data_IF_629249773315
#
_entry.id   IF_629249773315
#
_cell.length_a   1.000
_cell.length_b   1.000
_cell.length_c   1.000
_cell.angle_alpha   90.00
_cell.angle_beta   90.00
_cell.angle_gamma   90.00
#
_symmetry.space_group_name_H-M   'P 1'
#
loop_
_entity.id
_entity.type
_entity.pdbx_description
1 polymer ?
#
# COMPACT_ATOMS: atom_id res chain seq x y z
N UNK A 1 -2.26 32.19 -18.38
CA UNK A 1 -3.01 31.00 -17.95
C UNK A 1 -1.78 30.04 -17.65
N UNK A 2 -1.35 29.88 -16.77
CA UNK A 2 -0.19 29.00 -16.12
C UNK A 2 -1.22 27.33 -15.92
N UNK A 3 -0.76 26.73 -16.19
CA UNK A 3 -0.96 25.23 -16.20
C UNK A 3 -0.15 24.10 -16.01
N UNK A 4 -0.83 22.88 -15.11
CA UNK A 4 -0.04 21.58 -14.29
C UNK A 4 -0.92 20.34 -14.99
N UNK A 5 -0.55 19.44 -15.69
CA UNK A 5 -1.45 18.56 -16.26
C UNK A 5 -2.66 19.31 -16.97
N UNK A 6 -2.47 20.48 -17.88
CA UNK A 6 -3.20 20.52 -18.51
C UNK A 6 -4.61 21.39 -17.71
N UNK A 7 -4.18 21.20 -16.36
CA UNK A 7 -5.39 22.15 -15.83
C UNK A 7 -5.01 23.61 -15.17
N UNK A 8 -5.78 24.38 -15.71
CA UNK A 8 -5.25 25.38 -14.97
C UNK A 8 -5.14 25.62 -13.10
N UNK A 9 -4.03 26.33 -12.98
CA UNK A 9 -3.83 26.94 -11.45
C UNK A 9 -4.53 27.35 -10.64
N UNK A 10 -5.32 26.90 -9.67
CA UNK A 10 -5.90 28.34 -8.81
C UNK A 10 -4.81 28.90 -7.73
N UNK A 11 -5.23 29.95 -7.40
CA UNK A 11 -3.88 30.26 -6.53
C UNK A 11 -4.89 31.18 -5.46
N UNK A 12 -4.66 31.32 -4.38
CA UNK A 12 -5.19 32.24 -3.11
C UNK A 12 -4.40 33.55 -2.93
N UNK A 13 -5.14 34.79 -2.50
CA UNK A 13 -4.80 35.88 -2.75
C UNK A 13 -3.38 36.36 -2.27
N UNK A 14 -2.24 35.02 -1.56
CA UNK A 14 -1.27 35.49 -1.23
C UNK A 14 -0.30 34.61 -2.43
N UNK A 15 -1.22 34.12 -3.56
CA UNK A 15 -0.28 33.15 -4.69
C UNK A 15 0.39 31.99 -4.60
N UNK A 16 -0.35 31.59 -3.11
CA UNK A 16 -0.65 29.93 -2.73
C UNK A 16 -1.20 28.95 -4.05
N UNK A 17 -0.68 28.22 -4.17
CA UNK A 17 -1.76 27.36 -4.64
C UNK A 17 -2.42 26.64 -3.86
N UNK A 18 -4.00 26.78 -4.72
CA UNK A 18 -5.50 26.04 -4.31
C UNK A 18 -4.88 24.49 -5.07
N UNK A 19 -5.53 23.43 -3.87
CA UNK A 19 -6.01 22.32 -4.67
C UNK A 19 -7.50 22.20 -5.08
N UNK A 20 -7.39 21.55 -5.98
CA UNK A 20 -8.69 21.45 -7.43
C UNK A 20 -9.56 20.82 -6.84
N UNK A 21 -9.34 19.82 -5.69
CA UNK A 21 -10.65 19.49 -4.93
C UNK A 21 -10.06 19.01 -3.37
N UNK A 22 -11.29 19.56 -2.57
CA UNK A 22 -11.30 19.08 -0.97
C UNK A 22 -10.28 17.67 -0.89
N UNK A 23 -9.95 17.73 0.41
CA UNK A 23 -9.38 16.25 1.15
C UNK A 23 -10.28 15.60 0.90
N UNK A 24 -11.49 15.68 1.17
CA UNK A 24 -12.51 14.70 2.14
C UNK A 24 -12.38 13.81 0.17
N UNK A 25 -12.83 14.37 -0.87
CA UNK A 25 -13.16 13.77 -2.09
C UNK A 25 -11.88 12.82 -2.62
N UNK A 26 -10.75 13.11 -1.83
CA UNK A 26 -9.28 12.84 -1.99
C UNK A 26 -9.41 11.33 -1.60
N UNK A 27 -9.72 11.36 0.07
CA UNK A 27 -9.99 9.86 0.81
C UNK A 27 -10.85 8.87 0.49
N UNK A 28 -12.13 9.82 -0.27
CA UNK A 28 -13.26 9.05 -0.58
C UNK A 28 -12.68 7.65 -1.92
N UNK A 29 -12.08 9.26 -3.23
CA UNK A 29 -11.31 8.06 -4.13
C UNK A 29 -10.44 7.17 -3.22
N UNK A 30 -9.22 7.34 -2.86
CA UNK A 30 -8.68 6.24 -2.26
C UNK A 30 -9.56 5.28 -1.29
N UNK A 31 -10.13 5.29 -0.69
CA UNK A 31 -11.06 4.41 -0.08
C UNK A 31 -11.44 3.29 -1.23
N UNK A 32 -12.36 4.07 -1.75
CA UNK A 32 -13.51 3.44 -2.86
C UNK A 32 -12.78 2.52 -3.79
N UNK A 33 -11.43 3.30 -4.17
CA UNK A 33 -10.42 2.24 -5.04
C UNK A 33 -10.08 0.60 -3.74
N UNK A 34 -9.45 1.04 -2.71
CA UNK A 34 -9.83 -0.39 -1.99
C UNK A 34 -10.99 -1.37 -1.90
N UNK A 35 -12.22 -0.39 -1.40
CA UNK A 35 -13.49 -1.22 -1.66
C UNK A 35 -14.04 -2.09 -2.40
N UNK A 36 -13.72 -1.31 -3.20
CA UNK A 36 -13.52 -1.97 -4.71
C UNK A 36 -12.63 -2.63 -5.78
N UNK A 37 -11.91 -2.45 -4.86
CA UNK A 37 -10.20 -3.40 -6.06
C UNK A 37 -10.70 -4.37 -6.66
N UNK A 38 -10.53 -4.33 -7.82
CA UNK A 38 -10.40 -5.30 -9.06
C UNK A 38 -9.39 -6.30 -8.54
N UNK A 39 -9.83 -7.89 -8.84
CA UNK A 39 -9.05 -9.39 -8.86
C UNK A 39 -8.37 -9.54 -9.87
N UNK A 40 -7.19 -9.84 -9.58
CA UNK A 40 -6.37 -10.48 -11.02
C UNK A 40 -6.67 -11.81 -11.07
N UNK A 41 -7.32 -11.94 -13.12
CA UNK A 41 -7.87 -13.13 -12.98
C UNK A 41 -7.24 -14.45 -13.04
N UNK A 42 -6.01 -13.98 -12.57
CA UNK A 42 -4.84 -15.36 -13.16
C UNK A 42 -4.54 -15.72 -11.79
N UNK A 43 -4.61 -14.56 -10.26
CA UNK A 43 -4.68 -15.15 -9.14
C UNK A 43 -5.28 -15.00 -8.23
N UNK A 44 -6.68 -14.52 -8.57
CA UNK A 44 -7.46 -14.41 -7.56
C UNK A 44 -7.72 -13.48 -6.22
N UNK A 45 -6.33 -12.69 -6.89
CA UNK A 45 -6.23 -11.97 -5.02
C UNK A 45 -6.53 -10.34 -5.91
N UNK A 46 -6.76 -9.52 -4.76
CA UNK A 46 -7.28 -7.90 -4.91
C UNK A 46 -6.02 -7.39 -5.70
N UNK A 47 -6.11 -6.86 -6.56
CA UNK A 47 -4.77 -5.92 -7.05
C UNK A 47 -3.79 -5.47 -5.86
N UNK A 48 -4.12 -4.64 -4.66
CA UNK A 48 -3.73 -4.08 -3.95
C UNK A 48 -2.46 -5.26 -3.08
N UNK A 49 -2.50 -6.47 -3.48
CA UNK A 49 -1.50 -7.59 -2.94
C UNK A 49 -0.91 -7.83 -3.61
N UNK A 50 -0.56 -7.61 -5.33
CA UNK A 50 0.04 -7.75 -6.47
C UNK A 50 0.57 -6.63 -7.10
N UNK A 51 0.29 -5.28 -6.80
CA UNK A 51 0.56 -4.34 -7.26
C UNK A 51 0.88 -2.94 -6.47
N UNK A 52 1.86 -2.31 -7.02
CA UNK A 52 2.32 -1.05 -6.58
C UNK A 52 1.36 0.22 -7.33
N UNK A 53 1.45 0.19 -8.16
CA UNK A 53 0.60 1.37 -9.24
C UNK A 53 0.06 1.11 -10.48
N UNK A 54 -1.19 1.79 -10.69
CA UNK A 54 -1.77 1.83 -11.60
C UNK A 54 -1.84 2.97 -12.94
N UNK A 55 -1.80 2.36 -13.98
CA UNK A 55 -2.20 3.77 -14.96
C UNK A 55 -3.94 4.07 -14.77
N UNK A 56 -4.16 5.22 -15.22
CA UNK A 56 -5.29 5.50 -14.88
C UNK A 56 -6.20 5.54 -15.99
N UNK A 57 -5.58 5.78 -17.39
CA UNK A 57 -6.21 5.65 -18.71
C UNK A 57 -6.06 4.73 -19.59
N UNK A 58 -6.76 3.43 -19.86
CA UNK A 58 -7.72 2.85 -18.80
C UNK A 58 -6.92 2.53 -17.32
N UNK A 59 -8.00 2.80 -16.24
CA UNK A 59 -7.27 1.61 -15.32
C UNK A 59 -7.12 0.14 -15.37
N UNK A 60 -5.59 -0.06 -15.07
CA UNK A 60 -4.86 -0.96 -15.25
C UNK A 60 -3.39 -1.52 -14.41
N UNK A 61 -3.38 -2.10 -13.71
CA UNK A 61 -1.61 -2.28 -13.16
C UNK A 61 -0.65 -1.89 -13.94
N UNK A 62 0.24 -1.71 -13.45
CA UNK A 62 1.34 -1.24 -13.96
C UNK A 62 2.47 -2.60 -13.67
N UNK A 63 3.45 -3.26 -15.10
CA UNK A 63 4.43 -4.11 -14.76
C UNK A 63 5.50 -3.43 -13.71
N UNK A 64 5.63 -2.59 -12.45
CA UNK A 64 6.56 -2.40 -11.62
C UNK A 64 6.72 -3.05 -10.37
N UNK A 65 7.70 -3.44 -10.02
CA UNK A 65 8.05 -3.94 -8.37
C UNK A 65 7.46 -3.38 -7.71
N UNK A 66 6.55 -4.45 -6.43
CA UNK A 66 6.20 -4.12 -5.19
C UNK A 66 6.63 -3.58 -4.28
N UNK A 67 6.54 -3.00 -2.96
CA UNK A 67 6.73 -3.07 -1.90
C UNK A 67 5.63 -3.16 -0.86
N UNK A 68 5.98 -4.36 -0.65
CA UNK A 68 4.34 -5.12 -0.16
C UNK A 68 4.52 -5.00 1.56
N UNK A 69 6.14 -4.97 2.06
CA UNK A 69 6.22 -4.54 3.34
C UNK A 69 6.13 -2.90 3.69
N UNK A 70 6.55 -2.13 2.86
CA UNK A 70 6.43 -0.40 3.07
C UNK A 70 4.76 -0.29 2.87
N UNK A 71 4.39 -0.56 1.82
CA UNK A 71 3.39 -0.41 1.51
C UNK A 71 1.30 -0.73 2.74
N UNK A 72 2.05 -1.72 3.16
CA UNK A 72 0.94 -2.25 4.01
C UNK A 72 1.32 -1.91 5.46
N UNK A 73 2.50 -1.38 5.91
CA UNK A 73 2.90 -0.43 7.16
C UNK A 73 2.41 0.67 7.24
N UNK A 74 1.62 1.14 5.62
CA UNK A 74 1.37 2.51 5.49
C UNK A 74 0.02 2.67 5.78
N UNK A 75 -0.48 1.10 5.35
CA UNK A 75 -2.20 0.88 5.04
C UNK A 75 -2.56 0.90 6.71
N UNK A 76 -1.70 0.25 7.68
CA UNK A 76 -2.18 0.29 8.91
C UNK A 76 -2.02 1.72 9.56
N UNK A 77 -1.22 2.44 9.20
CA UNK A 77 -0.95 4.12 9.57
C UNK A 77 -2.43 4.67 8.83
N UNK A 78 -2.92 4.47 7.77
CA UNK A 78 -4.08 4.80 6.73
C UNK A 78 -5.52 4.57 7.90
N UNK A 79 -5.58 2.62 8.10
CA UNK A 79 -6.70 2.37 9.31
C UNK A 79 -6.94 3.18 10.31
N UNK A 80 -5.40 3.20 10.75
CA UNK A 80 -5.85 4.33 12.11
C UNK A 80 -6.31 5.24 12.45
N UNK A 81 -5.74 6.20 11.42
CA UNK A 81 -6.33 7.49 10.72
C UNK A 81 -7.96 7.64 10.24
N UNK A 82 -8.64 6.44 9.32
CA UNK A 82 -9.17 6.68 8.46
C UNK A 82 -10.69 6.40 8.98
N UNK A 83 -10.36 5.23 10.63
CA UNK A 83 -11.37 4.73 11.31
C UNK A 83 -11.99 6.05 12.20
N UNK A 84 -10.60 6.83 12.59
CA UNK A 84 -11.15 7.72 13.54
C UNK A 84 -12.00 9.15 12.56
N UNK A 85 -11.13 9.36 11.28
CA UNK A 85 -12.06 9.82 10.80
C UNK A 85 -13.54 9.80 10.01
N UNK A 86 -13.75 8.28 9.80
CA UNK A 86 -14.88 8.06 9.39
C UNK A 86 -15.49 7.28 10.31
N UNK A 87 -15.72 6.65 10.97
CA UNK A 87 -15.82 6.03 12.14
C UNK A 87 -16.44 4.25 11.36
N UNK A 88 -15.75 4.05 10.02
CA UNK A 88 -15.85 2.70 9.57
C UNK A 88 -15.25 1.77 9.79
N UNK A 89 -15.30 0.60 10.04
CA UNK A 89 -14.59 -0.51 10.20
C UNK A 89 -14.21 -1.56 8.89
N UNK A 90 -14.81 -1.67 7.85
CA UNK A 90 -14.57 -2.31 7.07
C UNK A 90 -13.12 -2.30 6.37
N UNK A 91 -12.82 -1.64 6.56
CA UNK A 91 -10.80 -1.44 6.13
C UNK A 91 -9.95 -1.76 6.86
N UNK A 92 -10.89 -2.45 7.90
CA UNK A 92 -9.61 -3.60 8.57
C UNK A 92 -9.55 -5.06 7.73
N UNK A 93 -10.40 -5.58 7.65
CA UNK A 93 -10.15 -6.94 6.62
C UNK A 93 -9.16 -6.72 5.41
N UNK A 94 -9.14 -5.56 4.49
CA UNK A 94 -8.26 -5.31 3.44
C UNK A 94 -7.02 -5.25 4.34
N UNK A 95 -6.53 -4.73 5.34
CA UNK A 95 -4.98 -3.91 5.82
C UNK A 95 -5.13 -5.99 6.86
N UNK A 96 -5.68 -6.31 7.61
CA UNK A 96 -5.18 -8.19 8.28
C UNK A 96 -5.23 -8.64 6.70
N UNK A 97 -5.90 -9.09 5.57
CA UNK A 97 -5.30 -9.54 4.57
C UNK A 97 -3.94 -9.10 3.96
N UNK A 98 -3.49 -8.02 3.99
CA UNK A 98 -1.95 -7.48 3.66
C UNK A 98 -1.21 -8.33 4.34
N UNK A 99 -1.07 -8.30 5.88
CA UNK A 99 -0.30 -8.45 7.07
C UNK A 99 -0.50 -9.67 6.84
N UNK A 100 -1.60 -10.31 6.58
CA UNK A 100 -1.61 -12.11 6.37
C UNK A 100 -0.55 -12.53 5.69
N UNK A 101 -0.60 -12.20 4.51
CA UNK A 101 0.10 -12.33 2.89
C UNK A 101 1.33 -11.44 3.14
N UNK A 102 1.74 -10.67 3.60
CA UNK A 102 3.37 -10.25 4.35
C UNK A 102 4.01 -11.14 4.72
N UNK A 103 3.22 -11.99 6.25
CA UNK A 103 4.17 -12.70 7.32
C UNK A 103 3.67 -14.43 6.63
N UNK A 104 3.29 -14.49 5.49
CA UNK A 104 3.53 -16.05 5.06
C UNK A 104 4.80 -16.14 4.26
N UNK A 105 5.34 -14.65 3.57
CA UNK A 105 6.35 -15.02 2.94
C UNK A 105 7.65 -14.22 3.39
N UNK A 106 8.39 -15.01 4.28
CA UNK A 106 9.73 -14.97 5.07
C UNK A 106 11.15 -15.21 4.83
N UNK A 107 11.89 -14.68 4.83
CA UNK A 107 13.48 -15.26 4.96
C UNK A 107 13.43 -16.75 5.70
N UNK A 108 14.13 -17.55 5.43
CA UNK A 108 14.89 -18.78 5.66
C UNK A 108 15.98 -18.48 6.67
N UNK A 109 15.88 -19.31 7.56
CA UNK A 109 16.46 -19.62 8.67
C UNK A 109 18.04 -19.59 8.50
N UNK A 110 18.84 -19.65 7.32
CA UNK A 110 19.86 -19.34 7.08
C UNK A 110 20.30 -18.00 6.43
N UNK A 111 19.58 -16.85 6.75
CA UNK A 111 19.90 -15.66 5.85
C UNK A 111 20.48 -14.99 7.31
N UNK A 112 21.48 -13.74 6.93
CA UNK A 112 21.35 -12.79 7.70
C UNK A 112 20.64 -12.16 8.84
N UNK A 113 18.95 -12.29 7.84
CA UNK A 113 17.96 -11.55 8.95
C UNK A 113 17.05 -12.85 9.00
N UNK A 114 16.84 -13.61 9.82
CA UNK A 114 15.82 -14.98 9.47
C UNK A 114 14.58 -14.33 9.86
N UNK A 115 13.78 -15.25 9.34
CA UNK A 115 12.17 -15.12 9.05
C UNK A 115 11.57 -13.58 9.27
N UNK A 116 11.98 -12.73 8.73
CA UNK A 116 11.49 -11.61 8.53
C UNK A 116 10.81 -11.58 7.08
N UNK A 117 9.33 -10.54 6.93
CA UNK A 117 9.07 -10.83 5.93
C UNK A 117 10.09 -9.78 4.62
N UNK A 118 9.27 -10.41 3.12
CA UNK A 118 10.29 -10.06 2.35
C UNK A 118 9.95 -8.52 2.06
N UNK A 119 10.66 -7.54 1.75
CA UNK A 119 10.39 -6.18 1.49
C UNK A 119 9.42 -5.91 -0.17
N UNK A 120 10.11 -6.84 -0.77
CA UNK A 120 9.91 -6.35 -2.21
C UNK A 120 9.09 -7.88 -3.12
N UNK A 121 8.69 -7.08 -4.22
CA UNK A 121 8.10 -8.27 -4.68
C UNK A 121 8.00 -8.22 -6.65
N UNK A 122 8.10 -9.16 -7.39
CA UNK A 122 7.69 -8.86 -9.18
C UNK A 122 6.16 -8.49 -8.55
N UNK A 123 5.68 -7.76 -10.12
CA UNK A 123 4.28 -7.99 -9.95
C UNK A 123 3.70 -8.77 -10.56
N UNK A 124 1.88 -8.64 -9.89
CA UNK A 124 1.11 -9.95 -10.47
C UNK A 124 0.78 -11.37 -10.10
N UNK A 125 2.02 -11.83 -9.15
CA UNK A 125 1.76 -13.00 -8.79
C UNK A 125 1.12 -13.11 -7.20
N UNK A 126 1.52 -11.49 -6.61
CA UNK A 126 1.58 -11.86 -4.94
C UNK A 126 2.32 -12.55 -4.46
N UNK A 127 3.00 -12.99 -4.66
CA UNK A 127 3.95 -13.55 -3.87
C UNK A 127 5.30 -12.81 -3.58
N UNK A 128 6.17 -12.77 -2.29
CA UNK A 128 6.57 -11.72 -1.97
C UNK A 128 8.68 -12.78 -1.94
N UNK A 129 9.39 -12.16 -3.08
CA UNK A 129 10.93 -12.63 -2.35
C UNK A 129 11.65 -11.81 -2.92
N UNK A 130 11.59 -10.96 -2.70
CA UNK A 130 12.48 -9.91 -3.88
C UNK A 130 11.95 -9.46 -4.96
N UNK A 131 12.79 -8.54 -5.87
CA UNK A 131 12.34 -7.62 -6.91
C UNK A 131 13.75 -7.72 -7.68
N UNK A 132 13.22 -7.65 -8.95
CA UNK A 132 14.60 -6.96 -10.21
C UNK A 132 14.76 -5.64 -9.45
N UNK A 133 14.14 -4.71 -9.13
CA UNK A 133 14.85 -3.44 -8.67
C UNK A 133 15.77 -3.44 -7.66
N UNK A 134 15.49 -4.04 -6.18
CA UNK A 134 15.87 -4.46 -5.06
C UNK A 134 17.26 -5.77 -5.00
N UNK A 135 16.79 -6.06 -5.75
CA UNK A 135 17.30 -7.62 -6.32
C UNK A 135 16.22 -9.08 -5.66
N UNK A 136 16.11 -9.93 -6.16
CA UNK A 136 15.95 -11.03 -5.60
C UNK A 136 16.45 -11.66 -4.22
N UNK A 137 15.52 -12.07 -3.48
CA UNK A 137 15.97 -12.76 -1.72
C UNK A 137 16.50 -11.61 -0.80
N UNK A 138 16.56 -10.36 -1.22
CA UNK A 138 17.08 -9.05 -0.86
C UNK A 138 16.57 -8.82 0.52
N UNK A 139 16.55 -8.66 1.30
CA UNK A 139 16.37 -7.83 2.96
C UNK A 139 16.80 -6.85 2.80
N UNK A 140 15.49 -5.75 3.21
CA UNK A 140 16.00 -4.16 3.41
C UNK A 140 16.00 -3.89 5.45
N UNK A 141 16.47 -3.83 5.90
CA UNK A 141 16.44 -3.22 7.18
C UNK A 141 15.18 -2.09 7.92
N UNK A 142 15.67 -1.27 7.11
CA UNK A 142 14.44 -0.10 6.99
C UNK A 142 13.05 -0.64 6.78
N UNK A 143 12.95 -1.50 5.66
CA UNK A 143 11.18 -2.28 5.40
C UNK A 143 10.91 -3.38 6.65
N UNK A 144 11.82 -4.25 7.02
CA UNK A 144 11.42 -5.04 8.07
C UNK A 144 11.27 -4.39 9.18
N UNK A 145 11.59 -2.73 9.72
CA UNK A 145 11.24 -2.04 10.66
C UNK A 145 9.87 -1.24 10.33
N UNK A 146 9.53 -1.36 9.40
CA UNK A 146 8.36 -0.71 8.52
C UNK A 146 7.45 -1.72 9.40
N UNK A 147 7.11 -2.98 8.54
CA UNK A 147 6.70 -3.91 8.70
C UNK A 147 6.80 -4.58 10.42
N UNK A 148 7.39 -4.50 10.67
CA UNK A 148 7.39 -4.49 12.31
C UNK A 148 6.78 -3.91 12.75
N UNK A 149 6.48 -2.14 12.90
CA UNK A 149 5.51 -1.31 13.10
C UNK A 149 4.20 -1.55 12.72
N UNK A 150 3.67 -1.86 11.76
CA UNK A 150 2.88 -2.28 10.98
C UNK A 150 1.95 -3.31 11.48
N UNK A 151 2.89 -4.34 12.00
CA UNK A 151 2.59 -5.29 13.33
C UNK A 151 1.91 -4.65 14.58
N UNK A 152 2.72 -4.00 14.74
CA UNK A 152 2.81 -4.06 16.43
C UNK A 152 1.35 -3.13 16.18
N UNK A 153 1.56 -1.62 15.80
CA UNK A 153 0.31 -0.79 15.20
C UNK A 153 -1.16 -1.01 15.49
N UNK A 154 -1.28 -2.29 14.59
CA UNK A 154 -2.52 -2.92 14.16
C UNK A 154 -2.56 -3.91 15.22
N UNK A 155 -1.85 -4.65 16.37
CA UNK A 155 -2.15 -5.39 17.34
C UNK A 155 -2.39 -4.57 18.17
N UNK A 156 -2.26 -3.05 18.30
CA UNK A 156 -2.38 -2.28 19.25
C UNK A 156 -3.64 -1.94 19.17
N UNK A 157 -4.20 -1.71 18.09
CA UNK A 157 -5.55 -1.12 17.46
C UNK A 157 -6.58 -2.23 17.39
N UNK A 158 -6.49 -2.89 17.26
CA UNK A 158 -7.06 -4.57 17.24
C UNK A 158 -7.21 -5.53 18.13
N UNK A 159 -6.32 -5.74 19.17
CA UNK A 159 -5.40 -6.85 20.14
C UNK A 159 -5.60 -8.55 19.41
N UNK A 160 -5.92 -8.45 17.82
CA UNK A 160 -5.29 -9.87 17.14
C UNK A 160 -3.98 -9.95 16.84
N UNK A 161 -3.72 -11.18 17.19
CA UNK A 161 -2.55 -12.42 17.35
C UNK A 161 -1.98 -12.70 16.21
#
# INVERSE_FOLDING_TARGET
MIKINDREIHLDDTEGLLAWTDCDHLVWLAMDFIRRCPVDARTELPWYLAYSCFWTDPLRPTDWPDNPAGKFAMAVETLTRYHAYSGETWFHEPVKAMLDRLIAYHTPDHFAWPGVPYASAEPTFGVYFGARADGHFVTEPDKIAQAALGYLDFFKLTSEE
#
